data_IF_604731455187
#
_entry.id   IF_604731455187
#
_cell.length_a   1.000
_cell.length_b   1.000
_cell.length_c   1.000
_cell.angle_alpha   90.00
_cell.angle_beta   90.00
_cell.angle_gamma   90.00
#
_symmetry.space_group_name_H-M   'P 1'
#
loop_
_entity.id
_entity.type
_entity.pdbx_description
1 polymer ?
#
# COMPACT_ATOMS: atom_id res chain seq x y z
N UNK A 1 -8.32 21.55 -52.86
CA UNK A 1 -8.66 22.39 -52.22
C UNK A 1 -9.00 21.47 -50.79
N UNK A 2 -8.14 21.70 -50.29
CA UNK A 2 -8.20 21.54 -48.15
C UNK A 2 -7.47 22.94 -47.90
N UNK A 3 -7.80 23.76 -47.26
CA UNK A 3 -7.59 24.99 -46.47
C UNK A 3 -7.00 24.63 -45.41
N UNK A 4 -6.22 25.28 -45.26
CA UNK A 4 -4.93 25.62 -44.25
C UNK A 4 -5.99 26.04 -42.92
N UNK A 5 -5.88 25.76 -41.61
CA UNK A 5 -6.11 27.34 -40.82
C UNK A 5 -4.58 27.11 -40.11
N UNK A 6 -3.86 28.27 -39.66
CA UNK A 6 -2.55 28.56 -38.92
C UNK A 6 -2.45 28.64 -38.00
N UNK A 7 -1.95 28.02 -36.96
CA UNK A 7 -0.80 28.48 -36.70
C UNK A 7 -0.27 30.05 -35.88
N UNK A 8 -0.29 29.91 -34.26
CA UNK A 8 -0.05 31.02 -33.54
C UNK A 8 0.99 30.58 -32.36
N UNK A 9 2.20 30.97 -33.13
CA UNK A 9 2.98 32.26 -31.86
C UNK A 9 4.06 31.51 -30.75
N UNK A 10 5.27 31.56 -31.45
CA UNK A 10 6.89 31.46 -30.61
C UNK A 10 7.04 32.30 -29.26
N UNK A 11 7.59 32.31 -28.50
CA UNK A 11 8.20 33.05 -27.78
C UNK A 11 9.30 32.31 -27.25
N UNK A 12 10.83 32.86 -27.62
CA UNK A 12 11.96 32.33 -27.19
C UNK A 12 12.37 33.76 -26.44
N UNK A 13 13.01 33.46 -24.96
CA UNK A 13 13.67 34.42 -24.48
C UNK A 13 14.41 32.93 -23.09
N UNK A 14 15.68 33.39 -23.58
CA UNK A 14 16.72 32.25 -22.65
C UNK A 14 17.33 32.75 -21.75
N UNK A 15 17.44 32.52 -20.75
CA UNK A 15 18.56 32.92 -19.52
C UNK A 15 18.70 31.39 -19.20
N UNK A 16 20.59 31.11 -19.28
CA UNK A 16 21.28 30.03 -18.61
C UNK A 16 21.15 30.11 -17.36
N UNK A 17 20.81 28.81 -16.59
CA UNK A 17 20.73 28.12 -15.10
C UNK A 17 22.45 27.00 -15.88
N UNK A 18 23.25 27.71 -15.41
CA UNK A 18 23.98 26.34 -15.53
C UNK A 18 23.96 25.99 -14.27
N UNK A 19 24.21 24.25 -14.25
CA UNK A 19 25.03 23.15 -13.68
C UNK A 19 23.92 23.19 -11.90
N UNK A 20 23.26 21.96 -12.27
CA UNK A 20 24.04 20.88 -11.39
C UNK A 20 23.50 19.17 -11.40
N UNK A 21 24.66 18.68 -11.98
CA UNK A 21 24.15 17.18 -11.91
C UNK A 21 24.61 16.56 -10.45
N UNK A 22 23.68 15.95 -9.99
CA UNK A 22 24.19 15.11 -7.99
C UNK A 22 23.38 13.99 -8.44
N UNK A 23 23.60 12.51 -9.96
CA UNK A 23 23.62 11.52 -9.90
C UNK A 23 24.88 11.22 -8.61
N UNK A 24 24.55 10.93 -7.69
CA UNK A 24 25.71 10.55 -6.40
C UNK A 24 25.55 8.53 -6.66
N UNK A 25 26.48 8.94 -8.04
CA UNK A 25 27.31 7.28 -8.17
C UNK A 25 28.34 7.19 -7.14
N UNK A 26 28.18 6.72 -6.15
CA UNK A 26 29.82 6.31 -5.30
C UNK A 26 30.04 5.69 -5.75
N UNK A 27 31.76 5.72 -6.93
CA UNK A 27 32.49 4.95 -7.25
C UNK A 27 33.33 4.99 -5.84
N UNK A 28 33.20 3.61 -5.16
CA UNK A 28 34.54 3.52 -4.13
C UNK A 28 35.76 3.13 -5.24
N UNK A 29 36.61 4.23 -5.50
CA UNK A 29 37.84 4.69 -5.86
C UNK A 29 38.79 4.03 -4.45
N UNK A 30 39.54 2.69 -4.57
CA UNK A 30 40.61 2.42 -3.46
C UNK A 30 41.69 3.15 -3.84
N UNK A 31 41.55 4.36 -2.86
CA UNK A 31 42.81 4.68 -3.37
C UNK A 31 44.04 4.07 -1.84
N UNK A 32 44.96 3.40 -2.60
CA UNK A 32 46.05 2.94 -2.33
C UNK A 32 47.07 3.65 -2.37
N UNK A 33 48.03 3.75 -1.27
CA UNK A 33 48.99 4.31 -1.33
C UNK A 33 49.52 6.24 -1.53
N UNK A 34 49.23 6.58 -0.70
CA UNK A 34 50.97 7.84 -0.56
C UNK A 34 50.51 8.65 0.83
N UNK A 35 51.05 8.20 2.01
CA UNK A 35 51.57 9.17 3.12
C UNK A 35 52.48 8.44 4.06
N UNK A 36 53.71 8.23 3.62
CA UNK A 36 54.90 8.25 4.53
C UNK A 36 55.08 9.67 5.08
N UNK A 37 55.41 10.12 6.48
CA UNK A 37 56.17 10.55 7.22
C UNK A 37 56.00 12.19 7.78
N UNK A 38 54.44 11.92 7.96
CA UNK A 38 53.89 12.64 9.80
C UNK A 38 53.65 11.89 10.48
N UNK A 39 54.43 11.63 11.40
CA UNK A 39 53.38 10.59 12.73
C UNK A 39 52.54 11.25 13.60
N UNK A 40 51.55 11.91 12.75
CA UNK A 40 50.15 12.09 13.49
C UNK A 40 49.00 11.15 13.59
N UNK A 41 48.60 10.31 14.83
CA UNK A 41 47.79 9.98 14.74
C UNK A 41 46.26 10.33 14.37
N UNK A 42 46.06 10.49 13.34
CA UNK A 42 45.04 10.99 12.75
C UNK A 42 43.60 9.45 12.58
N UNK A 43 43.30 9.43 14.25
CA UNK A 43 42.15 8.75 14.08
C UNK A 43 41.16 9.04 13.50
N UNK A 44 41.10 8.24 12.31
CA UNK A 44 39.46 8.95 12.07
C UNK A 44 38.69 8.14 13.00
N UNK A 45 37.96 8.76 13.89
CA UNK A 45 36.85 8.03 14.67
C UNK A 45 35.40 8.35 13.20
N UNK A 46 35.36 7.52 12.79
CA UNK A 46 34.08 8.18 12.11
C UNK A 46 33.17 8.26 12.74
N UNK A 47 32.26 9.06 13.17
CA UNK A 47 31.26 9.23 13.77
C UNK A 47 30.11 8.69 12.99
N UNK A 48 29.62 7.56 14.27
CA UNK A 48 28.57 6.41 13.15
C UNK A 48 27.46 7.22 13.14
N UNK A 49 27.30 7.34 11.58
CA UNK A 49 25.58 8.16 11.61
C UNK A 49 25.01 7.56 11.63
N UNK A 50 24.01 8.18 12.25
CA UNK A 50 23.16 7.49 13.21
C UNK A 50 22.06 6.63 12.20
N UNK A 51 22.22 5.20 12.19
CA UNK A 51 21.71 3.96 11.29
C UNK A 51 20.05 4.92 11.64
N UNK A 52 19.44 4.76 9.89
CA UNK A 52 18.32 5.30 9.76
C UNK A 52 17.65 4.31 10.20
N UNK A 53 16.16 4.97 11.07
CA UNK A 53 15.39 3.96 12.05
C UNK A 53 14.93 2.72 10.92
N UNK A 54 14.80 1.92 11.47
CA UNK A 54 14.03 0.62 10.92
C UNK A 54 13.00 0.90 10.24
N UNK A 55 12.53 0.61 9.66
CA UNK A 55 10.91 0.55 8.02
C UNK A 55 9.85 0.16 8.63
N UNK A 56 9.19 0.94 8.95
CA UNK A 56 7.47 0.39 9.51
C UNK A 56 6.45 0.43 9.06
N UNK A 57 5.77 -0.69 8.64
CA UNK A 57 4.82 -1.23 7.75
C UNK A 57 3.77 0.48 7.98
N UNK A 58 3.65 0.93 6.93
CA UNK A 58 2.41 2.09 7.12
C UNK A 58 1.17 1.23 6.70
N UNK A 59 0.55 0.77 5.89
CA UNK A 59 -0.88 -0.43 5.69
C UNK A 59 -0.10 -1.81 5.00
N UNK A 60 -1.48 -2.66 4.77
CA UNK A 60 -1.54 -3.71 3.65
C UNK A 60 -2.69 -3.40 3.24
N UNK A 61 -2.50 -3.87 1.37
CA UNK A 61 -3.78 -3.64 0.77
C UNK A 61 -3.70 -4.63 -0.07
N UNK A 62 -5.42 -4.83 -0.31
CA UNK A 62 -5.67 -5.82 -0.82
C UNK A 62 -5.57 -5.44 -2.70
N UNK A 63 -4.91 -6.92 -3.36
CA UNK A 63 -5.36 -6.67 -5.09
C UNK A 63 -5.63 -7.41 -5.80
N UNK A 64 -5.53 -8.87 -5.02
CA UNK A 64 -6.85 -9.97 -5.58
C UNK A 64 -6.83 -11.13 -4.70
N UNK A 65 -7.68 -12.15 -4.64
CA UNK A 65 -7.90 -13.19 -3.44
C UNK A 65 -6.71 -13.79 -3.35
N UNK A 66 -5.03 -14.04 -4.16
CA UNK A 66 -4.04 -14.68 -3.87
C UNK A 66 -2.93 -13.33 -3.87
N UNK A 67 -3.36 -12.35 -3.94
CA UNK A 67 -2.32 -11.05 -3.58
C UNK A 67 -2.47 -9.90 -2.97
N UNK A 68 -1.79 -9.08 -2.54
CA UNK A 68 -1.52 -8.25 -1.16
C UNK A 68 -0.45 -7.04 -1.39
N UNK A 69 -0.79 -6.24 -1.37
CA UNK A 69 0.97 -5.04 -1.35
C UNK A 69 1.14 -4.54 0.68
N UNK A 70 2.43 -5.01 0.56
CA UNK A 70 2.88 -4.13 2.38
C UNK A 70 3.56 -3.00 1.39
N UNK A 71 2.95 -1.88 2.37
CA UNK A 71 3.58 -0.59 1.87
C UNK A 71 4.51 -0.10 3.12
N UNK A 72 5.76 0.14 3.42
CA UNK A 72 6.39 0.50 4.37
C UNK A 72 6.24 2.53 3.99
N UNK A 73 6.91 2.72 5.32
CA UNK A 73 6.62 4.28 5.61
C UNK A 73 7.95 5.28 5.19
N UNK A 74 9.31 4.37 5.05
CA UNK A 74 10.19 4.73 4.44
C UNK A 74 10.92 3.21 3.02
N UNK A 75 12.03 3.90 2.31
CA UNK A 75 12.96 2.92 1.09
C UNK A 75 13.84 2.22 2.01
N UNK A 76 13.89 0.85 2.03
CA UNK A 76 14.86 -0.11 2.20
C UNK A 76 15.43 -0.60 1.58
N UNK A 77 16.08 -1.99 2.09
CA UNK A 77 17.03 -2.86 0.99
C UNK A 77 15.90 -4.14 0.44
N UNK A 78 15.70 -3.40 -0.59
CA UNK A 78 14.83 -4.77 -1.59
C UNK A 78 15.60 -6.37 -1.54
N UNK A 79 16.36 -6.12 -1.26
CA UNK A 79 17.36 -7.84 -0.81
C UNK A 79 16.75 -8.27 0.26
N UNK A 80 16.58 -7.36 1.43
CA UNK A 80 15.47 -8.38 2.55
C UNK A 80 14.66 -8.43 2.67
N UNK A 81 13.63 -8.79 1.51
CA UNK A 81 12.07 -8.70 1.23
C UNK A 81 12.54 -10.14 0.54
N UNK A 82 11.89 -11.36 1.08
CA UNK A 82 11.71 -13.05 0.52
C UNK A 82 9.80 -12.86 0.70
N UNK A 83 10.30 -14.18 0.24
CA UNK A 83 9.05 -14.98 0.82
C UNK A 83 8.73 -15.21 2.23
N UNK A 84 10.07 -15.69 2.89
CA UNK A 84 9.85 -15.94 4.53
C UNK A 84 9.69 -14.19 5.81
N UNK A 85 9.39 -13.24 4.40
CA UNK A 85 9.48 -11.98 5.40
C UNK A 85 8.27 -11.84 5.28
N UNK A 86 7.02 -12.89 5.13
CA UNK A 86 5.25 -12.31 5.47
C UNK A 86 4.81 -13.36 5.71
N UNK A 87 4.04 -13.82 6.90
CA UNK A 87 2.72 -14.78 7.19
C UNK A 87 1.62 -14.11 6.71
N UNK A 88 0.90 -15.08 6.19
CA UNK A 88 -0.58 -14.13 5.77
C UNK A 88 -1.17 -15.30 6.13
N UNK A 89 -2.63 -14.50 7.14
CA UNK A 89 -3.71 -15.35 7.78
C UNK A 89 -5.05 -15.19 7.16
N UNK A 90 -5.69 -15.93 6.15
CA UNK A 90 -7.21 -15.94 5.91
C UNK A 90 -8.12 -16.19 7.05
N UNK A 91 -7.88 -16.44 8.22
CA UNK A 91 -8.57 -17.04 9.04
C UNK A 91 -7.80 -16.66 10.34
N UNK A 92 -8.34 -17.49 11.50
CA UNK A 92 -8.12 -17.11 13.02
C UNK A 92 -7.08 -18.16 12.96
N UNK A 93 -7.22 -19.60 12.67
CA UNK A 93 -6.02 -20.60 12.35
C UNK A 93 -5.38 -20.93 11.10
N UNK A 94 -5.77 -20.16 9.91
CA UNK A 94 -5.18 -20.90 8.45
C UNK A 94 -3.86 -20.03 8.10
N UNK A 95 -2.83 -20.43 7.85
CA UNK A 95 -1.47 -19.84 7.07
C UNK A 95 -1.50 -20.25 6.34
N UNK A 96 -1.64 -19.00 5.08
CA UNK A 96 -1.51 -19.60 3.96
C UNK A 96 0.18 -19.70 3.50
N UNK A 97 0.60 -20.59 2.10
CA UNK A 97 1.93 -20.18 2.15
C UNK A 97 1.82 -19.54 0.46
N UNK A 98 3.33 -18.21 1.07
CA UNK A 98 3.27 -17.49 -0.31
C UNK A 98 4.57 -18.29 -0.76
N UNK A 99 4.06 -17.81 -1.96
CA UNK A 99 4.90 -17.97 -2.98
C UNK A 99 5.86 -17.06 -3.95
N UNK A 100 5.52 -15.60 -3.85
CA UNK A 100 6.19 -14.86 -4.53
C UNK A 100 6.37 -13.57 -3.54
N UNK A 101 7.18 -13.01 -3.11
CA UNK A 101 7.55 -11.11 -2.73
C UNK A 101 8.56 -10.73 -3.66
N UNK A 102 8.33 -9.94 -4.03
CA UNK A 102 8.97 -9.10 -4.82
C UNK A 102 8.59 -7.17 -4.16
N UNK A 103 9.74 -6.77 -4.32
CA UNK A 103 9.32 -5.06 -3.78
C UNK A 103 10.04 -3.97 -4.83
N UNK A 104 9.58 -3.18 -4.56
CA UNK A 104 10.34 -2.11 -5.85
C UNK A 104 10.52 -0.78 -4.43
N UNK A 105 10.55 0.32 -4.63
CA UNK A 105 11.01 1.66 -4.72
C UNK A 105 10.71 2.59 -5.13
N UNK A 106 9.27 3.21 -4.85
CA UNK A 106 9.19 4.45 -5.72
C UNK A 106 8.78 5.37 -4.78
N UNK A 107 9.34 6.84 -5.32
CA UNK A 107 8.78 8.16 -4.16
C UNK A 107 9.55 7.95 -3.01
N UNK A 108 10.68 7.42 -3.01
CA UNK A 108 11.06 6.79 -1.39
C UNK A 108 10.66 6.26 -0.88
N UNK A 109 9.69 5.10 -1.14
CA UNK A 109 8.72 4.29 -0.07
C UNK A 109 9.23 3.00 -0.94
N UNK A 110 9.48 1.93 -0.09
CA UNK A 110 9.28 0.50 -0.35
C UNK A 110 8.12 -0.46 -0.21
N UNK A 111 7.66 -0.54 -1.53
CA UNK A 111 6.16 -1.44 -1.22
C UNK A 111 6.68 -3.07 -2.02
N UNK A 112 6.02 -4.16 -1.38
CA UNK A 112 6.20 -4.75 -1.55
C UNK A 112 4.95 -5.67 -2.08
N UNK A 113 5.31 -6.28 -3.16
CA UNK A 113 3.95 -7.44 -3.86
C UNK A 113 4.21 -8.46 -3.44
N UNK A 114 3.15 -9.14 -2.57
CA UNK A 114 3.23 -10.59 -2.01
C UNK A 114 1.95 -11.35 -2.64
N UNK A 115 2.26 -12.77 -3.12
CA UNK A 115 1.30 -14.09 -3.71
C UNK A 115 1.48 -14.91 -2.56
N UNK A 116 0.01 -15.37 -2.19
CA UNK A 116 0.10 -17.07 -1.91
C UNK A 116 -0.48 -18.02 -2.73
N UNK A 117 0.02 -18.95 -2.37
CA UNK A 117 -1.00 -20.27 -3.09
C UNK A 117 -1.83 -20.31 -2.73
N UNK A 118 -3.18 -19.88 -3.77
CA UNK A 118 -4.45 -20.78 -3.34
C UNK A 118 -5.23 -19.83 -2.27
N UNK A 119 -4.26 -19.01 -2.18
CA UNK A 119 -5.31 -17.98 -0.72
C UNK A 119 -6.75 -17.44 -1.35
N UNK A 120 -7.34 -17.56 -0.06
CA UNK A 120 -8.51 -16.95 -0.58
C UNK A 120 -8.96 -15.34 0.25
N UNK A 121 -8.72 -14.39 0.13
CA UNK A 121 -8.04 -13.04 0.76
C UNK A 121 -9.50 -12.27 0.43
N UNK A 122 -9.99 -12.01 1.97
CA UNK A 122 -11.27 -11.60 1.93
C UNK A 122 -11.24 -10.24 2.92
N UNK A 123 -10.39 -9.21 2.41
CA UNK A 123 -10.58 -8.07 3.34
C UNK A 123 -11.95 -7.69 4.24
N UNK A 124 -11.91 -7.48 5.65
CA UNK A 124 -13.05 -7.64 5.97
C UNK A 124 -13.62 -8.37 7.41
N UNK A 125 -12.88 -10.10 6.18
CA UNK A 125 -13.11 -10.68 6.98
C UNK A 125 -12.23 -11.02 8.34
N UNK A 126 -11.32 -10.25 8.71
CA UNK A 126 -10.51 -10.30 9.80
C UNK A 126 -9.37 -11.01 8.88
N UNK A 127 -8.95 -10.94 7.97
CA UNK A 127 -7.48 -11.59 7.35
C UNK A 127 -6.76 -10.53 7.89
N UNK A 128 -5.27 -11.15 7.98
CA UNK A 128 -3.72 -10.55 8.46
C UNK A 128 -3.01 -10.80 7.85
N UNK A 129 -1.78 -9.86 7.85
CA UNK A 129 -0.35 -10.05 7.57
C UNK A 129 0.27 -9.80 8.76
N UNK A 130 1.42 -11.06 8.96
CA UNK A 130 2.37 -10.52 9.95
C UNK A 130 3.96 -10.39 9.10
N UNK A 131 4.84 -9.64 9.45
CA UNK A 131 5.78 -9.31 8.72
C UNK A 131 6.89 -10.10 9.61
N UNK A 132 7.99 -10.57 9.18
CA UNK A 132 9.34 -10.97 10.14
C UNK A 132 9.65 -9.95 10.99
N UNK A 133 9.89 -10.02 12.35
CA UNK A 133 11.02 -9.42 13.03
C UNK A 133 12.16 -10.07 13.54
N UNK A 134 12.28 -11.34 13.39
CA UNK A 134 13.73 -11.54 13.76
C UNK A 134 14.10 -12.80 13.27
N UNK A 135 15.57 -12.95 12.55
CA UNK A 135 16.09 -13.88 11.80
C UNK A 135 16.54 -13.02 10.52
N UNK A 136 16.21 -13.61 9.38
CA UNK A 136 17.14 -13.66 8.10
C UNK A 136 16.04 -12.91 7.29
N UNK A 137 14.63 -12.93 7.59
CA UNK A 137 13.82 -12.57 6.77
C UNK A 137 13.52 -11.05 6.97
N UNK A 138 13.98 -10.63 7.46
CA UNK A 138 13.31 -9.00 8.40
C UNK A 138 13.70 -8.07 7.46
N UNK A 139 12.55 -7.26 6.83
CA UNK A 139 12.41 -6.09 5.94
C UNK A 139 13.41 -5.45 6.45
N UNK A 140 14.90 -4.80 6.19
CA UNK A 140 15.38 -4.18 7.00
C UNK A 140 16.42 -3.04 6.25
N UNK A 141 17.09 -1.78 6.29
CA UNK A 141 17.43 -0.96 5.77
C UNK A 141 18.71 -1.16 5.10
N UNK A 142 19.23 -2.38 5.48
CA UNK A 142 20.78 -3.10 5.25
C UNK A 142 20.98 -4.15 5.25
N UNK A 143 21.33 -4.66 4.38
CA UNK A 143 21.68 -6.25 4.77
C UNK A 143 22.10 -7.28 5.99
N UNK A 144 22.06 -6.23 7.24
CA UNK A 144 23.10 -6.36 8.34
C UNK A 144 22.96 -5.04 8.92
N UNK A 145 22.94 -5.43 10.44
CA UNK A 145 22.11 -6.39 11.36
C UNK A 145 20.87 -5.89 11.61
N UNK A 146 19.51 -7.20 11.52
CA UNK A 146 19.28 -7.37 11.99
C UNK A 146 18.20 -5.94 12.78
N UNK A 147 17.60 -5.09 12.24
CA UNK A 147 16.26 -4.43 13.37
C UNK A 147 15.23 -4.73 13.69
N UNK A 148 14.13 -4.77 14.40
CA UNK A 148 12.67 -5.44 14.31
C UNK A 148 12.14 -4.12 13.21
N UNK A 149 11.16 -4.55 12.34
CA UNK A 149 10.82 -3.22 11.87
C UNK A 149 9.21 -3.04 11.97
N UNK A 150 8.69 -4.22 12.97
CA UNK A 150 7.24 -3.78 13.65
C UNK A 150 7.21 -4.26 14.69
N UNK A 151 6.14 -4.31 15.70
CA UNK A 151 5.90 -5.00 17.13
C UNK A 151 5.45 -6.22 17.03
N UNK A 152 5.71 -6.95 15.90
CA UNK A 152 5.06 -8.20 15.50
C UNK A 152 3.51 -8.55 15.43
N UNK A 153 2.89 -7.53 15.16
CA UNK A 153 1.44 -7.34 15.52
C UNK A 153 0.83 -7.46 14.06
N UNK A 154 -0.23 -8.12 13.98
CA UNK A 154 -1.31 -8.86 13.17
C UNK A 154 -1.64 -6.98 12.09
N UNK A 155 -1.57 -6.95 11.19
CA UNK A 155 -1.67 -6.23 10.37
C UNK A 155 -3.59 -6.49 9.14
N UNK A 156 -4.40 -6.14 9.40
CA UNK A 156 -5.59 -6.30 8.37
C UNK A 156 -5.38 -6.15 7.34
N UNK A 157 -5.64 -6.43 6.47
CA UNK A 157 -5.65 -6.02 4.86
C UNK A 157 -6.68 -5.13 4.63
N UNK A 158 -6.69 -4.37 4.07
CA UNK A 158 -7.20 -3.17 3.85
C UNK A 158 -7.88 -3.40 2.41
N UNK A 159 -9.03 -2.52 2.02
CA UNK A 159 -9.21 -2.50 0.18
C UNK A 159 -8.63 -1.24 -0.29
N UNK A 160 -8.77 -1.21 -1.33
CA UNK A 160 -8.03 0.20 -2.00
C UNK A 160 -9.43 1.22 -1.84
N UNK A 161 -9.48 2.45 -1.78
CA UNK A 161 -10.04 2.87 -1.01
C UNK A 161 -10.76 3.54 -2.44
N UNK A 162 -12.47 3.21 -2.41
CA UNK A 162 -13.26 3.56 -3.37
C UNK A 162 -13.44 2.06 -4.20
N UNK A 163 -13.47 1.17 -3.50
CA UNK A 163 -13.41 -0.01 -4.31
C UNK A 163 -15.11 -0.31 -4.07
N UNK A 164 -15.22 0.21 -3.06
CA UNK A 164 -17.03 0.60 -2.90
C UNK A 164 -17.85 1.92 -3.28
N UNK A 165 -18.81 1.95 -3.91
CA UNK A 165 -19.13 3.37 -4.04
C UNK A 165 -20.54 3.14 -3.98
N UNK A 166 -21.36 4.53 -3.63
CA UNK A 166 -22.98 4.53 -3.79
C UNK A 166 -22.80 5.02 -5.19
N UNK A 167 -23.46 4.41 -5.92
CA UNK A 167 -23.71 4.49 -7.77
C UNK A 167 -24.65 5.68 -7.68
N UNK A 168 -25.91 5.39 -7.20
CA UNK A 168 -27.03 5.66 -7.20
C UNK A 168 -27.66 6.04 -6.04
N UNK A 169 -28.44 7.26 -6.01
CA UNK A 169 -29.32 7.71 -4.88
C UNK A 169 -30.82 8.41 -5.33
N UNK A 170 -31.49 7.39 -5.37
CA UNK A 170 -33.06 8.07 -5.35
C UNK A 170 -34.42 8.06 -3.76
N UNK A 171 -34.10 9.55 -3.44
CA UNK A 171 -34.84 9.96 -2.34
C UNK A 171 -35.94 10.37 -2.69
N UNK A 172 -36.84 10.32 -3.46
CA UNK A 172 -38.06 10.63 -4.05
C UNK A 172 -38.39 9.74 -5.31
N UNK A 173 -39.63 9.68 -5.01
CA UNK A 173 -40.71 9.01 -5.94
C UNK A 173 -42.05 8.90 -5.61
N UNK A 174 -43.18 8.07 -6.58
CA UNK A 174 -44.34 8.46 -6.45
C UNK A 174 -45.04 7.52 -4.97
N UNK A 175 -44.43 6.45 -5.06
CA UNK A 175 -44.39 5.61 -3.74
C UNK A 175 -42.70 5.98 -3.06
N UNK A 176 -43.32 5.39 -1.34
CA UNK A 176 -41.67 4.76 -0.38
C UNK A 176 -41.19 3.75 -1.22
N UNK A 177 -41.41 2.99 -2.24
CA UNK A 177 -40.84 1.78 -2.65
C UNK A 177 -39.85 2.39 -4.27
N UNK A 178 -40.24 3.26 -4.28
CA UNK A 178 -39.01 4.52 -4.99
C UNK A 178 -37.96 4.87 -4.40
N UNK A 179 -37.30 4.65 -3.74
CA UNK A 179 -36.44 5.05 -2.59
C UNK A 179 -35.83 4.50 -2.90
N UNK A 180 -34.35 4.11 -3.10
CA UNK A 180 -33.27 3.41 -2.69
C UNK A 180 -31.77 3.91 -2.67
N UNK A 181 -30.90 3.50 -1.97
CA UNK A 181 -29.70 3.53 -2.33
C UNK A 181 -28.73 1.95 -2.97
N UNK A 182 -27.88 2.84 -4.33
CA UNK A 182 -27.24 1.81 -4.72
C UNK A 182 -25.85 1.92 -4.75
N UNK A 183 -25.09 0.70 -4.31
CA UNK A 183 -23.69 0.25 -3.80
C UNK A 183 -23.67 -0.88 -5.19
N UNK A 184 -21.57 -0.14 -5.61
CA UNK A 184 -21.20 -0.54 -6.60
C UNK A 184 -19.97 -0.96 -5.91
N UNK A 185 -19.34 -2.49 -6.70
CA UNK A 185 -18.55 -2.93 -6.44
C UNK A 185 -17.63 -2.55 -7.74
N UNK A 186 -16.28 -1.59 -7.50
CA UNK A 186 -15.76 -1.44 -8.57
C UNK A 186 -14.45 -2.18 -9.11
N UNK A 187 -14.56 -3.26 -8.41
CA UNK A 187 -13.33 -4.34 -8.77
C UNK A 187 -13.99 -5.48 -9.02
N UNK A 188 -13.28 -6.44 -9.76
CA UNK A 188 -13.49 -7.37 -10.43
C UNK A 188 -13.73 -8.69 -9.54
N UNK A 189 -13.37 -8.63 -8.31
CA UNK A 189 -13.44 -9.37 -7.20
C UNK A 189 -14.69 -9.20 -6.35
N UNK A 190 -15.37 -10.42 -6.35
CA UNK A 190 -16.27 -10.16 -4.10
C UNK A 190 -15.53 -9.96 -3.69
N UNK A 191 -16.53 -8.50 -3.16
CA UNK A 191 -16.32 -8.02 -1.49
C UNK A 191 -17.03 -8.38 -0.43
N UNK A 192 -16.75 -8.93 0.13
CA UNK A 192 -17.78 -9.39 1.39
C UNK A 192 -17.82 -8.20 2.33
N UNK A 193 -19.17 -8.14 2.14
CA UNK A 193 -19.81 -6.79 2.89
C UNK A 193 -20.80 -7.17 4.59
N UNK A 194 -20.29 -8.04 4.64
CA UNK A 194 -20.87 -8.72 6.50
C UNK A 194 -20.04 -8.11 7.39
N UNK A 195 -20.83 -7.40 8.33
CA UNK A 195 -21.08 -6.43 9.28
C UNK A 195 -20.60 -4.65 8.94
N UNK A 196 -21.17 -4.57 7.62
CA UNK A 196 -21.06 -3.25 6.81
C UNK A 196 -22.12 -2.54 7.09
N UNK A 197 -22.41 -1.40 7.41
CA UNK A 197 -23.72 -0.59 7.33
C UNK A 197 -23.85 0.36 7.06
N UNK A 198 -24.56 0.79 6.31
CA UNK A 198 -24.80 1.75 5.55
C UNK A 198 -25.49 2.47 6.53
N UNK A 199 -25.33 3.53 7.00
CA UNK A 199 -25.60 5.03 8.37
C UNK A 199 -26.37 6.16 7.64
N UNK A 200 -27.20 6.73 8.33
CA UNK A 200 -27.60 8.30 7.21
C UNK A 200 -26.97 9.03 8.89
N UNK A 201 -26.47 10.29 8.32
CA UNK A 201 -26.46 11.12 9.41
C UNK A 201 -27.14 12.56 9.40
N UNK A 202 -27.87 12.72 10.31
CA UNK A 202 -29.03 13.98 10.24
C UNK A 202 -27.98 15.72 10.13
N UNK A 203 -28.62 16.28 9.47
CA UNK A 203 -27.86 17.65 9.56
C UNK A 203 -27.33 18.31 10.98
N UNK A 204 -27.55 17.19 12.37
CA UNK A 204 -27.24 18.10 13.52
C UNK A 204 -25.83 16.55 14.05
N UNK A 205 -25.75 15.66 12.90
CA UNK A 205 -24.88 14.94 13.78
C UNK A 205 -25.22 13.10 13.84
N UNK A 206 -26.81 13.34 14.14
CA UNK A 206 -26.97 12.39 14.59
C UNK A 206 -27.15 10.84 13.74
N UNK A 207 -26.51 10.07 14.13
CA UNK A 207 -26.58 8.89 13.02
C UNK A 207 -27.32 7.98 13.61
N UNK A 208 -28.05 6.87 12.24
CA UNK A 208 -28.66 5.89 12.34
C UNK A 208 -28.68 5.29 11.27
N UNK A 209 -28.48 3.85 11.50
CA UNK A 209 -28.53 3.00 10.22
C UNK A 209 -29.57 2.57 9.76
N UNK A 210 -29.00 2.56 8.65
CA UNK A 210 -30.47 2.45 7.36
C UNK A 210 -30.36 0.93 7.24
N UNK A 211 -29.04 0.13 7.34
CA UNK A 211 -28.99 -1.02 6.96
C UNK A 211 -27.62 -1.85 7.43
N UNK A 212 -27.57 -2.98 8.18
CA UNK A 212 -26.75 -3.78 8.60
C UNK A 212 -26.67 -4.74 7.35
N UNK A 213 -25.36 -5.41 6.67
CA UNK A 213 -25.38 -5.97 6.60
C UNK A 213 -25.30 -7.59 7.07
N UNK A 214 -25.78 -8.66 7.66
CA UNK A 214 -25.85 -10.35 7.91
C UNK A 214 -25.49 -10.85 7.23
N UNK A 215 -24.85 -11.83 7.57
CA UNK A 215 -24.60 -13.44 7.11
C UNK A 215 -23.20 -13.39 5.45
N UNK A 216 -22.83 -14.18 5.54
CA UNK A 216 -21.84 -14.36 5.05
C UNK A 216 -22.13 -14.54 3.02
N UNK A 217 -22.80 -15.64 3.22
CA UNK A 217 -23.32 -16.46 1.56
C UNK A 217 -24.36 -15.58 0.91
N UNK A 218 -24.83 -14.66 1.51
CA UNK A 218 -25.78 -13.78 0.44
C UNK A 218 -25.14 -12.44 0.07
N UNK A 219 -23.85 -11.57 1.24
CA UNK A 219 -23.58 -10.18 1.19
C UNK A 219 -21.99 -10.70 0.64
N UNK A 220 -21.84 -11.35 -0.70
CA UNK A 220 -20.75 -11.42 -1.51
C UNK A 220 -21.23 -10.20 -2.76
N UNK A 221 -20.61 -9.18 -2.44
CA UNK A 221 -21.12 -7.89 -3.59
C UNK A 221 -20.33 -8.48 -4.77
N UNK A 222 -21.05 -9.00 -5.94
CA UNK A 222 -20.49 -8.75 -7.30
C UNK A 222 -21.37 -7.79 -8.07
N UNK A 223 -20.90 -6.63 -8.56
CA UNK A 223 -21.03 -5.79 -9.53
C UNK A 223 -22.48 -5.00 -8.55
N UNK A 224 -23.95 -4.78 -9.22
CA UNK A 224 -25.11 -3.51 -8.42
C UNK A 224 -25.84 -4.21 -7.28
N UNK A 225 -26.40 -3.66 -6.34
CA UNK A 225 -27.10 -4.08 -5.26
C UNK A 225 -28.24 -2.79 -5.17
N UNK A 226 -29.05 -3.02 -5.42
CA UNK A 226 -30.24 -1.90 -4.42
C UNK A 226 -31.04 -2.25 -3.22
N UNK A 227 -30.79 -1.31 -2.49
CA UNK A 227 -31.71 -1.47 -1.09
C UNK A 227 -32.87 -0.33 -1.24
N UNK A 228 -34.04 -0.83 -0.90
CA UNK A 228 -35.42 0.08 -1.15
C UNK A 228 -35.50 0.09 0.23
N UNK A 229 -35.92 1.20 1.08
CA UNK A 229 -36.84 1.48 1.89
C UNK A 229 -38.12 0.77 1.94
N UNK A 230 -37.70 -0.25 3.34
CA UNK A 230 -38.94 -1.11 3.90
C UNK A 230 -40.42 0.03 4.49
#
# INVERSE_FOLDING_TARGET
MCSEYGVGKKYIMSKHIKSFSKRATIYFVAISTILWSIGLPFSFSPTPIAQAAAPKINFVQYISPTSFTVRFDQAMSLATISTGSFTLMTSATDTETISTATASTADGITTATVTATGAKISPGAGDSVKVATSGDNVPQNTATPAESNTDGNMIGIMMPQGSVVISELKLSGSSATDEFIEIYNRTSNPIDITNWKLTALSQTGSATDLVSFTGADTNHMQGKTSLASG
#
